data_IF_371409912806
#
_entry.id   IF_371409912806
#
_cell.length_a   1.000
_cell.length_b   1.000
_cell.length_c   1.000
_cell.angle_alpha   90.00
_cell.angle_beta   90.00
_cell.angle_gamma   90.00
#
_symmetry.space_group_name_H-M   'P 1'
#
loop_
_entity.id
_entity.type
_entity.pdbx_description
1 polymer ?
#
# COMPACT_ATOMS: atom_id res chain seq x y z
N UNK A 1 5.28 19.13 -0.69
CA UNK A 1 4.42 17.89 0.22
C UNK A 1 5.96 17.36 1.10
N UNK A 2 5.42 17.26 2.73
CA UNK A 2 6.50 16.74 3.13
C UNK A 2 6.69 15.06 3.06
N UNK A 3 8.05 14.31 2.54
CA UNK A 3 8.00 12.94 2.00
C UNK A 3 7.87 12.07 3.07
N UNK A 4 6.92 10.61 3.05
CA UNK A 4 6.95 9.53 4.20
C UNK A 4 8.16 9.26 4.57
N UNK A 5 8.75 9.01 5.76
CA UNK A 5 10.16 8.68 5.85
C UNK A 5 9.96 6.61 5.59
N UNK A 6 11.10 6.48 5.53
CA UNK A 6 10.70 5.11 5.40
C UNK A 6 10.57 3.99 6.71
N UNK A 7 10.68 4.80 7.88
CA UNK A 7 10.13 4.03 9.32
C UNK A 7 8.94 4.35 8.97
N UNK A 8 8.39 5.57 8.07
CA UNK A 8 6.36 5.27 8.45
C UNK A 8 5.76 4.58 7.49
N UNK A 9 6.64 4.91 6.16
CA UNK A 9 6.14 4.05 5.49
C UNK A 9 6.38 2.46 5.64
N UNK A 10 7.30 1.49 6.57
CA UNK A 10 7.07 0.79 7.36
C UNK A 10 6.13 -0.12 8.49
N UNK A 11 6.14 1.39 8.63
CA UNK A 11 4.43 1.42 10.17
C UNK A 11 3.30 1.11 9.32
N UNK A 12 3.23 1.80 8.16
CA UNK A 12 1.62 1.66 7.69
C UNK A 12 1.81 -0.05 6.79
N UNK A 13 2.79 -0.19 5.85
CA UNK A 13 2.98 -1.60 5.38
C UNK A 13 2.42 -3.13 6.30
N UNK A 14 3.23 -2.51 7.42
CA UNK A 14 3.05 -3.65 8.49
C UNK A 14 1.03 -4.21 9.28
N UNK A 15 0.51 -3.16 8.92
CA UNK A 15 -1.28 -2.62 9.09
C UNK A 15 -2.23 -3.55 7.79
N UNK A 16 -1.01 -3.65 6.56
CA UNK A 16 -1.40 -4.51 5.76
C UNK A 16 -0.98 -5.85 5.27
N UNK A 17 -0.08 -6.63 6.11
CA UNK A 17 0.48 -8.12 6.12
C UNK A 17 -0.78 -8.92 5.19
N UNK A 18 -0.51 -9.33 4.23
CA UNK A 18 -1.42 -10.65 3.14
C UNK A 18 -1.78 -9.64 2.10
N UNK A 19 -2.03 -8.34 1.97
CA UNK A 19 -2.67 -7.37 0.71
C UNK A 19 -1.43 -7.72 -0.19
N UNK A 20 -1.64 -7.50 -1.55
CA UNK A 20 -1.24 -7.31 -3.16
C UNK A 20 -0.56 -6.11 -2.70
N UNK A 21 0.56 -5.97 -2.96
CA UNK A 21 1.76 -5.00 -3.51
C UNK A 21 1.92 -4.73 -4.82
N UNK A 22 1.87 -3.76 -5.62
CA UNK A 22 2.70 -3.24 -6.83
C UNK A 22 4.33 -3.08 -6.09
N UNK A 23 5.42 -3.75 -7.44
CA UNK A 23 6.42 -3.01 -7.58
C UNK A 23 7.19 -2.48 -8.39
N UNK A 24 7.30 -1.64 -8.71
CA UNK A 24 8.16 -0.75 -9.73
C UNK A 24 9.51 -0.80 -9.55
N UNK A 25 10.19 -1.32 -10.42
CA UNK A 25 11.74 -1.60 -9.88
C UNK A 25 12.36 -0.59 -10.90
N UNK A 26 13.56 0.57 -10.59
CA UNK A 26 14.11 1.62 -11.14
C UNK A 26 15.16 1.04 -12.00
N UNK A 27 15.20 0.22 -11.86
CA UNK A 27 16.77 -0.55 -12.17
C UNK A 27 16.64 -1.06 -13.45
N UNK A 28 15.67 -1.68 -14.17
CA UNK A 28 15.27 -2.97 -14.91
C UNK A 28 13.80 -2.60 -16.00
N UNK A 29 13.85 -1.02 -15.80
CA UNK A 29 12.82 -0.32 -16.47
C UNK A 29 11.39 -0.98 -17.29
N UNK A 30 11.15 -2.27 -16.83
CA UNK A 30 10.01 -2.93 -17.74
C UNK A 30 9.09 -4.01 -16.56
N UNK A 31 9.48 -4.25 -15.77
CA UNK A 31 8.66 -4.94 -14.61
C UNK A 31 8.11 -4.96 -13.86
N UNK A 32 6.67 -4.06 -13.31
CA UNK A 32 6.00 -4.12 -12.80
C UNK A 32 5.79 -5.64 -11.67
N UNK A 33 6.03 -5.52 -11.26
CA UNK A 33 5.60 -7.14 -10.14
C UNK A 33 4.58 -6.99 -9.43
N UNK A 34 3.62 -7.72 -9.13
CA UNK A 34 2.82 -7.61 -8.38
C UNK A 34 3.08 -9.07 -7.35
N UNK A 35 3.41 -8.99 -5.93
CA UNK A 35 3.49 -10.13 -4.99
C UNK A 35 2.13 -9.42 -3.62
N UNK A 36 2.78 -10.38 -2.73
CA UNK A 36 2.16 -10.56 -1.54
C UNK A 36 2.95 -9.97 -0.31
N UNK A 37 2.48 -8.92 0.44
CA UNK A 37 3.12 -8.48 1.56
C UNK A 37 3.08 -9.53 2.31
N UNK A 38 4.12 -10.01 2.88
CA UNK A 38 4.61 -11.21 3.90
C UNK A 38 5.19 -10.63 5.54
N UNK A 39 5.65 -9.99 5.05
CA UNK A 39 6.42 -9.10 6.88
C UNK A 39 6.65 -7.55 6.59
N UNK A 40 7.59 -7.37 7.53
CA UNK A 40 8.28 -5.92 7.80
C UNK A 40 9.04 -6.17 8.60
N UNK A 41 10.27 -5.62 8.37
CA UNK A 41 11.60 -4.98 9.68
C UNK A 41 11.83 -4.04 8.92
N UNK A 42 13.25 -3.62 10.07
CA UNK A 42 13.44 -2.29 10.19
C UNK A 42 13.81 -1.26 9.22
N UNK A 43 14.06 -1.99 7.95
CA UNK A 43 14.15 -1.52 7.15
C UNK A 43 13.92 -2.63 5.62
N UNK A 44 13.18 -2.67 5.56
CA UNK A 44 12.86 -3.87 4.25
C UNK A 44 11.39 -4.61 4.52
N UNK A 45 10.60 -4.66 3.54
CA UNK A 45 9.19 -5.26 3.41
C UNK A 45 9.66 -6.35 2.68
N UNK A 46 9.11 -7.46 3.50
CA UNK A 46 9.24 -9.23 2.53
C UNK A 46 7.54 -9.22 1.98
N UNK A 47 8.05 -9.77 0.47
CA UNK A 47 7.44 -9.43 -0.89
C UNK A 47 7.33 -11.31 -0.91
N UNK A 48 6.14 -12.10 -1.53
CA UNK A 48 5.57 -13.20 -2.06
C UNK A 48 5.44 -12.96 -3.54
N UNK A 49 6.55 -13.22 -3.94
CA UNK A 49 6.51 -13.54 -5.56
C UNK A 49 7.16 -14.72 -6.53
N UNK A 50 5.81 -14.98 -6.76
CA UNK A 50 5.94 -16.88 -8.15
C UNK A 50 6.18 -17.38 -7.27
N UNK A 51 5.80 -17.88 -5.85
CA UNK A 51 6.17 -18.60 -4.82
C UNK A 51 7.31 -18.56 -4.10
N UNK A 52 8.10 -16.99 -4.64
CA UNK A 52 9.36 -16.95 -4.06
C UNK A 52 9.54 -15.39 -2.61
N UNK A 53 10.27 -15.53 -1.96
CA UNK A 53 10.54 -14.97 -0.58
C UNK A 53 11.06 -14.08 -0.94
N UNK A 54 10.72 -12.54 -1.18
CA UNK A 54 11.89 -11.66 -1.53
C UNK A 54 12.07 -10.26 -0.59
N UNK A 55 13.12 -9.84 0.31
CA UNK A 55 12.79 -8.42 1.24
C UNK A 55 13.81 -7.68 0.58
N UNK A 56 13.20 -6.54 0.00
CA UNK A 56 12.51 -5.86 -0.36
C UNK A 56 13.07 -4.10 0.35
N UNK A 57 14.25 -3.72 -0.11
CA UNK A 57 15.09 -2.37 0.76
C UNK A 57 14.15 -1.09 0.53
N UNK A 58 13.57 -0.52 1.70
CA UNK A 58 12.93 0.30 2.09
C UNK A 58 13.94 2.08 2.53
N UNK A 59 14.29 2.92 1.79
CA UNK A 59 15.28 3.53 2.45
C UNK A 59 14.42 5.11 2.28
N UNK A 60 15.12 5.95 2.70
CA UNK A 60 14.88 7.62 2.67
C UNK A 60 15.03 8.24 1.44
N UNK A 61 16.67 7.74 1.13
CA UNK A 61 17.55 8.71 -0.17
C UNK A 61 17.38 8.00 -0.94
N UNK A 62 17.81 6.37 -1.31
CA UNK A 62 17.73 5.76 -2.24
C UNK A 62 16.49 5.04 -2.67
N UNK A 63 15.94 5.54 -3.68
CA UNK A 63 14.45 4.37 -3.79
C UNK A 63 14.98 3.71 -5.01
N UNK A 64 15.89 2.48 -4.95
CA UNK A 64 15.82 0.87 -6.07
C UNK A 64 14.28 0.64 -6.54
N UNK A 65 13.18 0.40 -5.81
CA UNK A 65 11.77 0.36 -5.98
C UNK A 65 11.00 1.11 -5.43
N UNK A 66 9.81 1.67 -6.25
CA UNK A 66 8.67 1.65 -5.71
C UNK A 66 7.62 0.79 -4.97
N UNK A 67 7.04 1.31 -4.11
CA UNK A 67 5.93 0.02 -3.70
C UNK A 67 4.96 0.39 -3.51
N UNK A 68 3.52 -0.06 -3.94
CA UNK A 68 2.33 0.54 -3.38
C UNK A 68 1.50 -0.38 -2.88
N UNK A 69 0.64 -0.37 -2.08
CA UNK A 69 -0.69 -1.42 -1.94
C UNK A 69 -1.78 -1.13 -2.72
N UNK A 70 -1.77 -2.78 -3.50
CA UNK A 70 -3.27 -2.90 -4.49
C UNK A 70 -4.70 -2.90 -3.28
N UNK A 71 -4.85 -1.73 -3.27
CA UNK A 71 -5.95 -1.32 -2.27
C UNK A 71 -7.37 -1.47 -3.22
N UNK A 72 -8.30 -1.87 -2.44
CA UNK A 72 -10.13 -1.55 -3.20
C UNK A 72 -10.60 0.15 -3.74
N UNK A 73 -10.47 0.12 -4.50
CA UNK A 73 -10.89 1.40 -5.25
C UNK A 73 -12.22 2.05 -4.60
N UNK A 74 -13.46 0.78 -4.50
CA UNK A 74 -14.68 1.39 -4.04
C UNK A 74 -14.81 1.04 -2.37
N UNK A 75 -13.82 1.11 -1.57
CA UNK A 75 -13.54 0.75 -0.29
C UNK A 75 -13.25 1.92 0.94
N UNK A 76 -13.49 2.97 0.50
CA UNK A 76 -14.07 4.35 2.01
C UNK A 76 -14.56 3.91 2.38
N UNK A 77 -14.48 4.43 3.59
CA UNK A 77 -15.48 4.07 4.90
C UNK A 77 -16.72 4.84 4.75
N UNK A 78 -17.17 4.54 4.08
CA UNK A 78 -18.79 4.77 3.66
C UNK A 78 -19.38 5.42 4.95
N UNK A 79 -20.56 5.66 4.69
CA UNK A 79 -21.20 6.57 6.66
C UNK A 79 -21.47 5.29 6.93
N UNK A 80 -22.32 4.34 6.13
CA UNK A 80 -23.00 2.99 6.22
C UNK A 80 -21.99 2.12 7.21
N UNK A 81 -20.64 2.10 6.50
CA UNK A 81 -19.78 1.61 7.34
C UNK A 81 -19.17 1.42 8.83
N UNK A 82 -18.88 3.06 8.42
CA UNK A 82 -18.84 3.83 10.06
C UNK A 82 -19.94 3.84 10.75
N UNK A 83 -21.28 3.32 10.56
CA UNK A 83 -22.15 3.04 11.56
C UNK A 83 -22.43 2.30 11.78
N UNK A 84 -22.13 1.17 11.05
CA UNK A 84 -22.06 -0.44 11.35
C UNK A 84 -20.93 -0.61 11.81
N UNK A 85 -19.62 -0.06 12.07
CA UNK A 85 -18.61 -0.09 12.75
C UNK A 85 -18.78 0.74 14.37
N UNK A 86 -19.25 1.32 14.26
CA UNK A 86 -19.70 2.64 15.15
C UNK A 86 -21.19 1.57 16.50
N UNK A 87 -21.75 0.79 15.98
CA UNK A 87 -22.87 0.04 16.42
C UNK A 87 -22.30 -1.48 17.23
N UNK A 88 -20.85 -1.76 16.30
CA UNK A 88 -20.22 -3.08 17.23
C UNK A 88 -20.00 -2.62 18.63
N UNK A 89 -19.87 -3.39 19.55
CA UNK A 89 -19.63 -3.88 20.98
C UNK A 89 -18.41 -3.71 21.18
N UNK A 90 -17.43 -3.31 20.04
CA UNK A 90 -15.72 -3.06 20.52
C UNK A 90 -15.65 -2.55 19.74
N UNK A 91 -15.62 -0.85 19.30
CA UNK A 91 -14.68 -0.60 18.38
C UNK A 91 -13.70 -0.40 18.13
N UNK A 92 -12.74 -0.63 18.63
CA UNK A 92 -11.88 -1.01 18.83
C UNK A 92 -10.90 -2.15 17.40
N UNK A 93 -11.30 -2.78 17.42
CA UNK A 93 -10.90 -4.07 16.33
C UNK A 93 -11.22 -3.91 14.80
N UNK A 94 -11.95 -2.53 14.50
CA UNK A 94 -12.75 -2.28 13.19
C UNK A 94 -11.56 -1.46 12.00
N UNK A 95 -11.05 -1.39 12.51
CA UNK A 95 -9.89 -0.68 11.81
C UNK A 95 -9.13 -1.50 11.39
N UNK A 96 -8.36 -2.47 12.45
CA UNK A 96 -7.14 -3.81 11.91
C UNK A 96 -8.10 -4.34 10.86
N UNK A 97 -9.67 -5.25 11.14
CA UNK A 97 -10.70 -5.79 10.25
C UNK A 97 -10.41 -5.17 9.31
N UNK A 98 -11.13 -3.66 8.73
CA UNK A 98 -10.92 -3.27 7.59
C UNK A 98 -9.69 -3.18 7.00
N UNK A 99 -8.56 -2.98 7.35
CA UNK A 99 -7.06 -2.97 6.97
C UNK A 99 -6.69 -4.02 6.19
N UNK A 100 -7.14 -5.17 7.16
CA UNK A 100 -6.98 -6.84 6.61
C UNK A 100 -7.84 -7.38 5.27
N UNK A 101 -9.04 -6.67 5.29
CA UNK A 101 -10.25 -6.44 3.90
C UNK A 101 -9.28 -5.52 2.85
N UNK A 102 -7.89 -4.92 2.86
CA UNK A 102 -7.81 -3.95 1.69
C UNK A 102 -8.60 -2.71 1.98
N UNK A 103 -9.21 -2.48 2.39
CA UNK A 103 -9.68 -0.70 2.77
C UNK A 103 -8.79 -0.08 3.25
N UNK A 104 -8.94 1.50 2.50
CA UNK A 104 -7.51 2.26 2.21
C UNK A 104 -8.41 2.97 3.80
N UNK A 105 -7.45 3.08 4.62
CA UNK A 105 -7.56 3.85 6.18
C UNK A 105 -7.41 4.92 6.25
N UNK A 106 -7.64 5.71 6.87
CA UNK A 106 -6.94 7.23 7.47
C UNK A 106 -5.41 6.89 8.28
N UNK A 107 -4.06 7.02 7.85
CA UNK A 107 -3.00 6.74 9.20
C UNK A 107 -3.42 7.89 10.04
N UNK A 108 -2.65 6.86 11.12
CA UNK A 108 -2.01 7.79 12.37
C UNK A 108 -0.65 6.94 12.96
N UNK A 109 0.47 7.91 12.83
CA UNK A 109 1.47 7.82 12.67
C UNK A 109 1.79 8.03 13.91
N UNK A 110 1.91 9.22 14.64
CA UNK A 110 2.20 10.15 16.13
C UNK A 110 1.30 11.11 16.59
N UNK A 111 1.52 11.59 17.90
CA UNK A 111 0.46 12.54 18.13
C UNK A 111 1.27 13.81 17.26
N UNK A 112 0.85 14.87 16.73
CA UNK A 112 1.09 16.22 15.81
C UNK A 112 1.51 15.62 14.43
N UNK A 113 2.00 14.74 14.28
CA UNK A 113 1.98 14.34 12.78
C UNK A 113 1.28 15.07 11.51
N UNK A 114 2.10 15.21 10.72
CA UNK A 114 1.55 16.20 9.80
C UNK A 114 0.62 15.16 8.37
N UNK A 115 0.89 14.17 8.76
CA UNK A 115 0.65 12.81 7.81
C UNK A 115 -0.69 12.48 8.31
N UNK A 116 -1.11 12.19 9.82
CA UNK A 116 -2.25 11.70 10.13
C UNK A 116 -3.50 12.21 9.53
N UNK A 117 -4.47 11.00 10.09
CA UNK A 117 -5.91 11.40 8.91
C UNK A 117 -5.84 11.44 7.35
N UNK A 118 -4.37 11.21 6.74
CA UNK A 118 -4.62 11.31 5.42
C UNK A 118 -4.52 9.10 5.10
N UNK A 119 -5.11 9.02 4.08
CA UNK A 119 -5.44 7.79 3.60
C UNK A 119 -4.29 7.58 2.92
N UNK A 120 -4.00 5.97 2.88
CA UNK A 120 -2.50 5.35 2.19
C UNK A 120 -2.15 6.00 1.03
N UNK A 121 -3.16 5.85 -0.03
CA UNK A 121 -3.29 6.59 -1.34
C UNK A 121 -2.87 8.09 -1.40
N UNK A 122 -3.32 8.99 -0.64
CA UNK A 122 -2.95 10.30 -0.53
C UNK A 122 -1.37 10.68 -0.40
N UNK A 123 -1.10 9.25 0.35
CA UNK A 123 0.28 9.30 0.62
C UNK A 123 1.08 8.77 -0.53
N UNK A 124 1.23 8.76 -1.30
CA UNK A 124 1.27 7.55 -2.42
C UNK A 124 1.76 6.46 -2.32
N UNK A 125 1.42 5.41 -1.44
CA UNK A 125 1.82 4.41 -0.81
C UNK A 125 0.65 3.27 -1.02
N UNK A 126 0.02 3.59 -1.88
CA UNK A 126 -1.46 2.68 -2.73
C UNK A 126 -1.56 2.79 -4.05
N UNK A 127 -2.08 1.80 -4.79
CA UNK A 127 -2.92 2.54 -5.94
C UNK A 127 -4.28 1.26 -6.35
N UNK A 128 -5.04 1.95 -6.59
CA UNK A 128 -6.41 1.34 -6.22
C UNK A 128 -6.86 0.71 -7.72
N UNK A 129 -6.16 0.97 -8.60
CA UNK A 129 -5.72 0.15 -10.30
C UNK A 129 -5.82 -1.77 -9.76
N UNK A 130 -6.63 -2.37 -10.35
CA UNK A 130 -6.07 -3.92 -10.38
C UNK A 130 -4.82 -4.38 -11.32
N UNK A 131 -4.24 -5.30 -10.99
CA UNK A 131 -3.02 -5.78 -11.65
C UNK A 131 -3.57 -5.79 -13.15
N UNK A 132 -4.49 -6.02 -13.31
CA UNK A 132 -5.09 -6.04 -14.99
C UNK A 132 -4.96 -4.61 -16.06
N UNK A 133 -5.88 -3.51 -14.92
CA UNK A 133 -5.58 -2.34 -15.64
C UNK A 133 -4.21 -1.95 -15.12
N UNK A 134 -3.47 -1.92 -14.83
CA UNK A 134 -1.87 -1.70 -14.58
C UNK A 134 -1.13 -2.54 -15.76
N UNK A 135 -1.50 -3.44 -16.03
CA UNK A 135 -0.67 -3.97 -17.15
C UNK A 135 -1.72 -3.29 -18.42
N UNK A 136 -2.31 -3.44 -18.67
CA UNK A 136 -2.76 -3.00 -20.08
C UNK A 136 -2.64 -1.20 -20.00
N UNK A 137 -2.51 -0.66 -18.84
CA UNK A 137 -2.07 0.81 -19.00
C UNK A 137 -0.50 0.69 -20.00
N UNK A 138 0.58 0.27 -19.28
CA UNK A 138 1.43 -0.08 -19.68
C UNK A 138 1.49 -0.60 -21.08
N UNK A 139 0.75 -1.38 -21.45
CA UNK A 139 0.35 -1.57 -23.23
C UNK A 139 -0.02 -0.71 -24.06
N UNK A 140 -0.65 -0.04 -23.48
CA UNK A 140 -1.37 1.47 -24.26
C UNK A 140 -0.16 2.18 -24.16
N UNK A 141 0.66 2.51 -23.34
CA UNK A 141 1.41 3.52 -23.55
C UNK A 141 2.69 3.04 -24.38
N UNK A 142 3.14 2.16 -24.04
CA UNK A 142 4.50 1.02 -25.06
C UNK A 142 3.63 1.66 -26.50
N UNK A 143 2.53 1.50 -26.96
CA UNK A 143 1.93 1.77 -28.33
C UNK A 143 1.94 3.12 -28.58
N UNK A 144 1.78 4.17 -28.08
CA UNK A 144 1.68 5.34 -28.33
C UNK A 144 3.06 6.14 -28.44
N UNK A 145 4.26 5.30 -27.82
CA UNK A 145 5.84 5.70 -28.22
C UNK A 145 6.65 5.02 -29.42
N UNK A 146 5.66 4.32 -30.37
CA UNK A 146 6.33 4.08 -31.19
C UNK A 146 5.26 4.86 -32.71
#
# INVERSE_FOLDING_TARGET
MKEVKAAEKLSIFSRYIGQRVLINSFLNNDNDVVGTLQGVRDNAVLVEIDGFNRWIPVYDEINLCDIKLLLKPLKKLTPKIIETANNLPVQAFITPYYQSLGFDMPVYLAPGHTCNCKYVHELGLADYRTPAEIRQHREMQAVYVR
#
